data_IF_984417045088
#
_entry.id   IF_984417045088
#
_cell.length_a   1.000
_cell.length_b   1.000
_cell.length_c   1.000
_cell.angle_alpha   90.00
_cell.angle_beta   90.00
_cell.angle_gamma   90.00
#
_symmetry.space_group_name_H-M   'P 1'
#
loop_
_entity.id
_entity.type
_entity.pdbx_description
1 polymer ?
#
# COMPACT_ATOMS: atom_id res chain seq x y z
N UNK A 1 -14.25 -17.85 1.91
CA UNK A 1 -13.84 -16.81 3.04
C UNK A 1 -13.96 -14.95 2.57
N UNK A 2 -15.27 -14.74 3.15
CA UNK A 2 -15.09 -13.19 3.20
C UNK A 2 -14.43 -12.42 3.42
N UNK A 3 -13.90 -11.31 2.90
CA UNK A 3 -12.73 -10.43 3.58
C UNK A 3 -13.21 -9.53 4.36
N UNK A 4 -15.14 -9.11 4.54
CA UNK A 4 -15.56 -7.93 5.18
C UNK A 4 -16.70 -8.82 5.63
N UNK A 5 -17.02 -8.26 6.99
CA UNK A 5 -18.29 -8.67 7.61
C UNK A 5 -19.39 -7.98 7.34
N UNK A 6 -20.30 -8.08 6.86
CA UNK A 6 -21.28 -7.00 6.64
C UNK A 6 -21.80 -6.03 7.52
N UNK A 7 -22.31 -7.45 8.52
CA UNK A 7 -22.93 -6.81 9.82
C UNK A 7 -22.53 -6.00 10.62
N UNK A 8 -20.75 -5.93 11.02
CA UNK A 8 -20.14 -4.87 11.20
C UNK A 8 -19.89 -3.33 10.17
N UNK A 9 -20.03 -3.68 8.92
CA UNK A 9 -20.38 -2.26 7.96
C UNK A 9 -21.75 -1.76 8.56
N UNK A 10 -22.47 -2.37 8.25
CA UNK A 10 -24.01 -1.53 8.49
C UNK A 10 -23.71 -1.12 10.29
N UNK A 11 -23.46 -1.86 11.11
CA UNK A 11 -23.43 -1.88 12.73
C UNK A 11 -22.78 0.07 12.98
N UNK A 12 -21.09 -0.24 12.09
CA UNK A 12 -20.29 0.96 12.15
C UNK A 12 -20.32 2.10 11.03
N UNK A 13 -21.35 1.98 10.10
CA UNK A 13 -21.63 2.92 9.31
C UNK A 13 -20.37 2.79 7.93
N UNK A 14 -19.96 1.78 8.14
CA UNK A 14 -18.14 1.80 7.62
C UNK A 14 -18.45 1.58 5.60
N UNK A 15 -18.17 2.55 4.92
CA UNK A 15 -18.30 2.15 3.63
C UNK A 15 -17.11 1.14 3.21
N UNK A 16 -17.34 0.72 2.16
CA UNK A 16 -16.98 -0.91 1.51
C UNK A 16 -16.28 0.25 -0.36
N UNK A 17 -15.28 0.43 -0.36
CA UNK A 17 -14.50 0.71 -1.76
C UNK A 17 -13.68 -0.67 -1.86
N UNK A 18 -13.81 -0.53 -3.80
CA UNK A 18 -13.05 -1.43 -4.30
C UNK A 18 -11.87 -0.81 -4.92
N UNK A 19 -10.21 -1.02 -4.98
CA UNK A 19 -9.32 -0.02 -5.50
C UNK A 19 -9.10 -1.02 -7.09
N UNK A 20 -8.26 -0.41 -8.24
CA UNK A 20 -8.69 -1.08 -8.68
C UNK A 20 -7.01 -1.96 -9.13
N UNK A 21 -6.09 -1.83 -7.57
CA UNK A 21 -4.74 -2.46 -8.11
C UNK A 21 -4.81 -3.86 -6.97
N UNK A 22 -4.48 -4.67 -7.15
CA UNK A 22 -4.76 -5.71 -6.29
C UNK A 22 -4.07 -6.11 -5.01
N UNK A 23 -4.06 -7.30 -4.56
CA UNK A 23 -4.02 -7.27 -2.50
C UNK A 23 -5.11 -7.34 -1.41
N UNK A 24 -4.84 -7.70 -1.05
CA UNK A 24 -6.36 -7.81 0.38
C UNK A 24 -6.90 -6.95 0.85
N UNK A 25 -8.25 -6.70 1.45
CA UNK A 25 -8.65 -5.94 2.20
C UNK A 25 -7.78 -4.96 3.18
N UNK A 26 -8.05 -3.88 3.04
CA UNK A 26 -7.26 -2.58 4.81
C UNK A 26 -8.99 -2.17 5.49
N UNK A 27 -8.62 -1.98 6.46
CA UNK A 27 -9.60 -1.01 7.23
C UNK A 27 -8.62 0.21 7.58
N UNK A 28 -8.91 1.72 7.12
CA UNK A 28 -8.50 2.72 6.98
C UNK A 28 -9.34 3.75 8.07
N UNK A 29 -9.19 4.17 9.11
CA UNK A 29 -9.84 5.11 9.53
C UNK A 29 -9.24 6.08 9.55
N UNK A 30 -10.23 7.14 8.69
CA UNK A 30 -9.94 8.66 8.52
C UNK A 30 -8.96 9.34 9.80
N UNK A 31 -9.02 9.15 11.07
CA UNK A 31 -7.61 10.00 11.68
C UNK A 31 -6.48 9.15 12.36
N UNK A 32 -6.12 7.69 12.14
CA UNK A 32 -5.07 7.27 12.20
C UNK A 32 -4.60 6.31 10.88
N UNK A 33 -5.27 7.20 9.68
CA UNK A 33 -4.63 6.34 8.74
C UNK A 33 -3.89 8.03 7.51
N UNK A 34 -2.99 7.74 6.93
CA UNK A 34 -2.68 8.28 5.88
C UNK A 34 -2.52 7.49 4.90
N UNK A 35 -3.05 8.03 3.30
CA UNK A 35 -2.73 7.16 2.67
C UNK A 35 -2.77 8.04 1.20
N UNK A 36 -1.38 7.71 0.64
CA UNK A 36 -1.04 8.31 -0.99
C UNK A 36 -0.83 7.48 -1.93
N UNK A 37 -0.80 8.67 -3.36
CA UNK A 37 -0.35 7.20 -4.18
C UNK A 37 0.52 7.90 -5.20
N UNK A 38 0.70 7.13 -5.87
CA UNK A 38 2.17 7.08 -7.17
C UNK A 38 1.34 7.14 -8.31
N UNK A 39 1.39 8.12 -9.59
CA UNK A 39 1.10 7.74 -11.17
C UNK A 39 2.64 8.11 -11.32
N UNK A 40 3.14 7.13 -12.19
CA UNK A 40 4.61 7.28 -12.32
C UNK A 40 4.90 6.56 -13.30
N UNK A 41 6.16 7.20 -14.36
CA UNK A 41 6.00 6.64 -15.41
C UNK A 41 6.54 4.82 -15.64
N UNK A 42 6.31 4.09 -15.86
CA UNK A 42 7.08 2.50 -16.19
C UNK A 42 8.33 2.39 -16.51
N UNK A 43 9.24 3.55 -16.99
CA UNK A 43 10.77 4.10 -16.73
C UNK A 43 10.83 4.26 -15.33
N UNK A 44 10.61 4.37 -14.46
CA UNK A 44 10.86 4.69 -13.33
C UNK A 44 11.17 2.99 -12.41
N UNK A 45 10.78 2.30 -13.01
CA UNK A 45 10.77 1.12 -12.03
C UNK A 45 11.34 -0.29 -13.48
N UNK A 46 11.89 0.51 -14.31
CA UNK A 46 12.62 -0.60 -15.37
C UNK A 46 13.54 -1.24 -14.68
N UNK A 47 13.78 -2.40 -14.87
CA UNK A 47 14.84 -3.68 -14.71
C UNK A 47 14.73 -4.15 -13.38
N UNK A 48 13.56 -3.56 -12.39
CA UNK A 48 13.41 -4.16 -11.16
C UNK A 48 12.31 -5.36 -11.67
N UNK A 49 12.29 -6.41 -10.23
CA UNK A 49 10.93 -7.22 -10.65
C UNK A 49 9.87 -6.38 -10.33
N UNK A 50 8.50 -7.09 -10.02
CA UNK A 50 7.53 -6.69 -9.57
C UNK A 50 7.36 -6.72 -8.19
N UNK A 51 8.22 -7.34 -7.25
CA UNK A 51 8.13 -7.61 -6.21
C UNK A 51 9.58 -6.85 -5.96
N UNK A 52 10.47 -6.24 -6.14
CA UNK A 52 11.76 -5.24 -6.04
C UNK A 52 11.08 -4.00 -5.84
N UNK A 53 9.82 -3.81 -7.16
CA UNK A 53 9.31 -2.27 -7.10
C UNK A 53 9.00 -1.91 -6.27
N UNK A 54 7.66 -2.64 -4.85
CA UNK A 54 8.06 -1.90 -3.92
C UNK A 54 8.84 -1.42 -3.14
N UNK A 55 9.73 -2.73 -2.98
CA UNK A 55 10.63 -2.24 -1.73
C UNK A 55 11.28 -0.44 -2.41
N UNK A 56 11.30 -0.53 -3.54
CA UNK A 56 11.86 1.04 -4.28
C UNK A 56 10.89 1.89 -4.03
N UNK A 57 9.57 1.81 -4.43
CA UNK A 57 8.64 2.77 -4.16
C UNK A 57 8.09 2.94 -3.06
N UNK A 58 8.30 2.69 -2.04
CA UNK A 58 8.80 2.59 -0.34
C UNK A 58 9.71 3.00 0.38
N UNK A 59 10.97 3.46 -0.28
CA UNK A 59 12.02 3.56 0.10
C UNK A 59 12.05 5.17 0.81
N UNK A 60 11.50 6.18 0.56
CA UNK A 60 11.42 7.11 0.65
C UNK A 60 10.26 7.48 2.27
N UNK A 61 9.48 6.24 2.21
CA UNK A 61 8.40 6.22 3.64
C UNK A 61 9.50 5.98 4.49
N UNK A 62 10.34 4.80 4.42
CA UNK A 62 11.38 4.56 5.52
C UNK A 62 12.50 5.31 5.69
N UNK A 63 12.62 6.35 4.83
CA UNK A 63 13.58 7.54 5.07
C UNK A 63 12.68 8.32 5.85
N UNK A 64 11.58 8.81 5.63
CA UNK A 64 10.75 9.87 6.05
C UNK A 64 10.09 9.24 7.51
N UNK A 65 10.05 8.02 7.72
CA UNK A 65 9.62 7.43 9.46
C UNK A 65 10.79 7.88 10.00
N UNK A 66 12.02 7.26 9.62
CA UNK A 66 13.58 7.09 10.28
C UNK A 66 13.86 8.91 10.70
N UNK A 67 13.88 9.94 9.99
CA UNK A 67 13.62 11.23 10.44
C UNK A 67 12.52 11.57 11.39
N UNK A 68 11.35 11.22 11.60
CA UNK A 68 10.28 10.95 12.90
C UNK A 68 11.08 10.20 14.06
N UNK A 69 12.25 9.47 13.89
CA UNK A 69 12.77 8.45 14.79
C UNK A 69 11.91 6.89 15.16
N UNK A 70 11.01 6.89 14.27
CA UNK A 70 10.27 5.65 14.05
C UNK A 70 11.55 4.19 13.46
N UNK A 71 11.74 3.42 14.53
CA UNK A 71 12.16 2.74 13.44
C UNK A 71 11.53 1.51 12.96
N UNK A 72 11.09 1.52 11.43
CA UNK A 72 10.81 1.08 10.74
C UNK A 72 11.60 0.23 9.91
N UNK A 73 11.18 -0.94 9.02
CA UNK A 73 11.32 -1.99 7.77
C UNK A 73 10.87 -2.46 6.66
N UNK A 74 11.30 -2.81 5.63
CA UNK A 74 10.91 -3.56 5.04
C UNK A 74 10.33 -5.13 4.92
N UNK A 75 9.21 -5.63 4.99
CA UNK A 75 8.76 -6.78 4.81
C UNK A 75 8.36 -7.08 4.08
N UNK A 76 9.18 -7.95 2.96
CA UNK A 76 8.67 -8.25 1.73
C UNK A 76 6.91 -9.33 1.83
N UNK A 77 6.04 -9.01 0.93
CA UNK A 77 6.34 -8.42 -0.56
C UNK A 77 6.20 -7.03 -0.20
N UNK A 78 5.17 -6.57 0.81
CA UNK A 78 4.92 -5.06 0.01
C UNK A 78 4.05 -4.09 1.67
N UNK A 79 4.77 -4.95 2.66
CA UNK A 79 4.80 -4.13 3.97
C UNK A 79 5.53 -3.60 4.45
N UNK A 80 5.03 -2.58 5.37
CA UNK A 80 6.59 -2.01 6.62
C UNK A 80 5.54 -2.25 7.57
N UNK A 81 7.14 -2.61 8.47
CA UNK A 81 6.81 -3.16 9.60
C UNK A 81 7.83 -2.68 11.06
N UNK A 82 6.93 -2.82 12.21
CA UNK A 82 8.19 -2.22 13.49
C UNK A 82 8.09 -3.30 14.52
N UNK A 83 9.10 -2.79 15.48
CA UNK A 83 8.76 -4.03 16.51
C UNK A 83 7.66 -4.38 17.10
N UNK A 84 6.18 -3.78 16.79
CA UNK A 84 5.26 -3.83 17.58
C UNK A 84 4.37 -4.24 16.04
N UNK A 85 4.92 -4.88 15.19
CA UNK A 85 4.08 -5.16 13.93
C UNK A 85 3.85 -4.31 12.66
N UNK A 86 2.80 -4.57 12.11
CA UNK A 86 2.88 -3.82 10.17
C UNK A 86 2.19 -2.57 10.72
N UNK A 87 3.08 -1.67 9.78
CA UNK A 87 2.23 -0.16 10.17
C UNK A 87 1.66 0.49 8.92
N UNK A 88 2.06 -0.23 7.70
CA UNK A 88 2.02 0.09 6.13
C UNK A 88 1.84 -0.77 5.71
N UNK A 89 1.29 -1.02 4.47
CA UNK A 89 1.31 -2.01 3.18
C UNK A 89 1.21 -1.13 2.50
N UNK A 90 1.75 -1.33 0.67
CA UNK A 90 1.35 -1.01 -0.91
C UNK A 90 0.58 -2.09 -1.41
N UNK A 91 -0.14 -1.57 -2.40
CA UNK A 91 -0.59 -2.26 -3.93
C UNK A 91 -0.42 -1.26 -4.68
N UNK A 92 0.21 -2.29 -5.88
CA UNK A 92 0.83 -1.84 -7.37
C UNK A 92 -0.37 -2.04 -8.10
N UNK A 93 -0.36 -1.79 -9.57
CA UNK A 93 -1.00 -1.82 -10.58
C UNK A 93 -0.27 -1.18 -12.05
N UNK A 94 0.43 -2.09 -13.16
CA UNK A 94 0.82 -1.74 -13.78
C UNK A 94 -0.22 -1.59 -15.25
N UNK A 95 -0.56 -0.30 -15.69
CA UNK A 95 -0.96 -0.01 -16.73
C UNK A 95 -0.71 0.55 -18.02
N UNK A 96 -1.05 0.17 -18.72
CA UNK A 96 -0.87 0.09 -20.52
C UNK A 96 -1.73 1.40 -20.67
N UNK A 97 -0.97 2.56 -21.60
CA UNK A 97 -2.08 3.67 -21.96
C UNK A 97 -2.57 3.20 -23.06
N UNK A 98 -3.85 4.16 -23.66
CA UNK A 98 -4.14 3.53 -24.58
C UNK A 98 -4.29 3.38 -25.52
N UNK A 99 -2.65 3.61 -26.52
CA UNK A 99 -1.82 3.73 -27.18
C UNK A 99 -0.91 2.15 -27.50
N UNK A 100 -0.72 1.61 -26.24
CA UNK A 100 -0.29 0.27 -26.05
C UNK A 100 1.69 0.86 -26.20
N UNK A 101 1.95 0.53 -25.19
CA UNK A 101 3.61 0.72 -24.53
C UNK A 101 4.41 0.49 -25.94
#
# INVERSE_FOLDING_TARGET
>A
RNEVDPAGVERHGVNVVRRISGGGAMFAEPSSTITYSLAVPQSLVSGLSFADSYAYLDDWVLEALADMGIKAWYQPLNDIATEVGKIAGAAQKRMVGPDGG
#
